data_IF_705399948015
#
_entry.id   IF_705399948015
#
_cell.length_a   1.000
_cell.length_b   1.000
_cell.length_c   1.000
_cell.angle_alpha   90.00
_cell.angle_beta   90.00
_cell.angle_gamma   90.00
#
_symmetry.space_group_name_H-M   'P 1'
#
loop_
_entity.id
_entity.type
_entity.pdbx_description
1 polymer ?
#
# COMPACT_ATOMS: atom_id res chain seq x y z
N UNK A 1 -6.90 4.94 -7.90
CA UNK A 1 -6.26 3.60 -6.98
C UNK A 1 -5.97 3.25 -5.27
N UNK A 2 -4.56 3.89 -5.29
CA UNK A 2 -3.48 3.76 -4.66
C UNK A 2 -4.27 5.32 -3.71
N UNK A 3 -4.59 6.80 -3.56
CA UNK A 3 -5.19 7.26 -2.55
C UNK A 3 -6.49 6.75 -1.72
N UNK A 4 -7.34 5.64 -2.42
CA UNK A 4 -8.71 5.53 -2.14
C UNK A 4 -8.23 4.36 -0.78
N UNK A 5 -6.84 3.65 -1.22
CA UNK A 5 -6.26 3.06 -0.52
C UNK A 5 -5.24 3.14 1.03
N UNK A 6 -4.79 4.40 0.64
CA UNK A 6 -3.92 4.87 1.52
C UNK A 6 -4.74 5.08 2.98
N UNK A 7 -6.10 5.22 3.49
CA UNK A 7 -6.50 5.63 4.81
C UNK A 7 -6.75 4.51 5.47
N UNK A 8 -6.86 3.09 4.67
CA UNK A 8 -6.74 1.84 5.03
C UNK A 8 -5.46 1.44 5.34
N UNK A 9 -4.08 1.94 4.90
CA UNK A 9 -2.74 1.77 5.43
C UNK A 9 -3.08 1.64 6.66
N UNK A 10 -3.03 3.76 6.80
CA UNK A 10 -2.47 4.27 7.39
C UNK A 10 -3.34 4.52 8.37
N UNK A 11 -4.46 3.50 8.54
CA UNK A 11 -5.81 2.86 10.19
C UNK A 11 -4.84 1.58 10.70
N UNK A 12 -4.18 0.76 9.65
CA UNK A 12 -3.21 -0.15 10.11
C UNK A 12 -2.28 0.38 10.74
N UNK A 13 -1.48 0.79 10.32
CA UNK A 13 -0.30 1.91 10.87
C UNK A 13 -0.66 2.36 11.98
N UNK A 14 -1.61 3.21 12.94
CA UNK A 14 -1.75 3.33 13.84
C UNK A 14 -1.99 2.50 14.63
N UNK A 15 -3.32 1.79 14.04
CA UNK A 15 -3.73 0.81 15.00
C UNK A 15 -2.35 0.02 16.02
N UNK A 16 -1.51 -0.84 14.94
CA UNK A 16 -0.76 -1.81 14.67
C UNK A 16 0.43 -1.47 15.25
N UNK A 17 0.83 -0.17 14.76
CA UNK A 17 2.37 0.01 15.33
C UNK A 17 3.23 -0.20 16.81
N UNK A 18 2.31 0.05 17.63
CA UNK A 18 2.73 -0.13 18.91
C UNK A 18 2.31 -1.90 18.98
N UNK A 19 2.24 -2.46 18.56
CA UNK A 19 2.21 -3.90 18.50
C UNK A 19 3.18 -4.81 17.37
N UNK A 20 4.13 -4.38 16.92
CA UNK A 20 5.05 -4.69 15.85
C UNK A 20 4.84 -4.54 14.49
N UNK A 21 3.88 -3.83 14.14
CA UNK A 21 3.04 -3.69 12.90
C UNK A 21 4.42 -2.31 12.13
N UNK A 22 5.17 -2.42 11.43
CA UNK A 22 5.93 -1.63 10.08
C UNK A 22 5.25 -1.51 9.16
N UNK A 23 5.19 -0.60 8.66
CA UNK A 23 4.40 -0.14 7.42
C UNK A 23 5.67 0.79 6.65
N UNK A 24 5.63 1.00 5.30
CA UNK A 24 6.79 1.39 4.65
C UNK A 24 6.15 1.33 2.74
N UNK A 25 5.37 3.01 2.64
CA UNK A 25 5.31 3.05 1.50
C UNK A 25 6.33 3.09 0.31
N UNK A 26 6.58 2.39 -0.48
CA UNK A 26 7.59 2.12 -1.81
C UNK A 26 6.52 3.18 -2.51
N UNK A 27 6.89 4.47 -2.37
CA UNK A 27 6.39 5.26 -3.84
C UNK A 27 7.39 5.32 -5.20
N UNK A 28 6.86 4.27 -6.32
CA UNK A 28 7.71 4.42 -7.88
C UNK A 28 6.68 4.83 -8.53
N UNK A 29 7.26 6.26 -9.02
CA UNK A 29 6.61 7.39 -9.89
C UNK A 29 6.18 6.21 -10.87
N UNK A 30 4.30 6.89 -11.58
CA UNK A 30 3.73 6.43 -12.73
C UNK A 30 4.51 7.90 -13.79
N UNK A 31 4.60 8.67 -13.46
CA UNK A 31 5.16 10.14 -14.12
C UNK A 31 6.51 10.82 -13.68
N UNK A 32 7.11 11.59 -14.85
CA UNK A 32 8.43 12.14 -13.99
C UNK A 32 7.85 13.23 -12.95
N UNK A 33 7.11 13.50 -12.95
CA UNK A 33 6.59 14.98 -12.04
C UNK A 33 6.67 13.85 -10.40
N UNK A 34 6.09 12.88 -10.66
CA UNK A 34 5.96 12.18 -9.14
C UNK A 34 7.44 11.71 -9.01
N UNK A 35 8.77 12.28 -9.46
CA UNK A 35 9.89 12.06 -9.34
C UNK A 35 10.52 13.06 -8.22
N UNK A 36 9.97 14.00 -8.37
CA UNK A 36 10.35 15.23 -7.15
C UNK A 36 9.75 14.88 -5.98
N UNK A 37 10.99 15.02 -5.06
CA UNK A 37 10.99 14.69 -3.64
C UNK A 37 9.97 15.81 -2.75
N UNK A 38 9.32 17.27 -3.21
CA UNK A 38 8.54 18.05 -2.85
C UNK A 38 7.15 17.71 -2.93
N UNK A 39 6.89 17.31 -4.36
CA UNK A 39 5.55 16.81 -4.60
C UNK A 39 5.02 15.62 -4.14
N UNK A 40 6.33 14.50 -3.62
CA UNK A 40 5.36 13.48 -2.93
C UNK A 40 5.70 13.82 -1.81
N UNK A 41 6.62 14.49 -1.06
CA UNK A 41 6.13 14.87 0.45
C UNK A 41 4.57 15.70 0.63
N UNK A 42 4.35 16.80 -0.14
CA UNK A 42 2.95 17.37 -0.34
C UNK A 42 2.49 16.31 -0.30
N UNK A 43 2.44 15.52 -1.48
CA UNK A 43 1.27 14.51 -1.61
C UNK A 43 1.13 13.88 -0.67
N UNK A 44 2.12 12.86 0.52
CA UNK A 44 1.99 12.02 1.82
C UNK A 44 1.21 12.79 2.88
N UNK A 45 1.51 14.55 2.74
CA UNK A 45 1.17 15.16 4.10
C UNK A 45 -0.77 15.60 3.16
N UNK A 46 -1.06 15.45 2.42
CA UNK A 46 -1.89 15.70 1.48
C UNK A 46 -2.94 14.72 1.72
N UNK A 47 -2.62 13.17 2.02
CA UNK A 47 -3.38 12.29 1.99
C UNK A 47 -3.52 11.65 3.58
N UNK A 48 -2.43 12.67 4.18
CA UNK A 48 -2.63 12.23 5.92
C UNK A 48 -1.66 10.52 6.60
N UNK A 49 -0.35 10.61 5.26
CA UNK A 49 0.54 9.42 5.79
C UNK A 49 1.28 9.30 6.47
N UNK A 50 1.85 8.92 7.68
CA UNK A 50 2.52 9.05 8.71
C UNK A 50 3.64 8.21 8.83
N UNK A 51 3.64 7.15 8.22
CA UNK A 51 4.36 5.62 7.95
C UNK A 51 5.26 6.20 7.09
N UNK A 52 6.91 6.01 7.05
CA UNK A 52 7.92 5.74 6.39
C UNK A 52 7.50 5.65 5.03
N UNK A 53 8.25 6.43 4.40
CA UNK A 53 7.85 6.42 2.76
C UNK A 53 9.43 6.72 1.97
N UNK A 54 9.32 5.43 1.38
CA UNK A 54 10.93 5.37 0.37
C UNK A 54 10.39 6.13 -0.94
N UNK A 55 11.26 6.30 -1.52
CA UNK A 55 11.41 7.21 -3.26
C UNK A 55 11.70 6.33 -3.78
N UNK A 56 11.44 5.49 -4.79
CA UNK A 56 11.61 4.79 -6.09
C UNK A 56 11.75 5.19 -7.11
N UNK A 57 12.17 6.25 -7.28
CA UNK A 57 13.07 6.86 -8.49
C UNK A 57 13.06 6.38 -9.89
N UNK A 58 14.20 5.09 -9.36
CA UNK A 58 14.35 3.80 -10.30
C UNK A 58 14.03 2.96 -10.76
N UNK A 59 12.77 2.57 -10.10
CA UNK A 59 12.20 1.13 -9.81
C UNK A 59 13.15 0.45 -9.73
N UNK A 60 13.93 0.29 -8.80
CA UNK A 60 15.15 -0.33 -8.22
C UNK A 60 14.29 -1.57 -7.14
N UNK A 61 13.64 -0.89 -6.05
CA UNK A 61 12.57 -1.94 -5.53
C UNK A 61 11.30 -2.41 -6.45
N UNK A 62 10.86 -1.87 -6.97
CA UNK A 62 9.63 -1.98 -7.99
C UNK A 62 9.76 -3.58 -8.50
N UNK A 63 10.80 -3.67 -9.25
CA UNK A 63 11.68 -4.51 -9.90
C UNK A 63 11.98 -6.04 -9.25
N UNK A 64 12.83 -5.64 -8.16
CA UNK A 64 13.41 -6.58 -7.20
C UNK A 64 12.48 -7.16 -6.56
N UNK A 65 11.07 -6.14 -6.14
CA UNK A 65 10.14 -7.22 -6.04
C UNK A 65 9.35 -7.73 -6.60
N UNK A 66 9.24 -7.78 -8.11
CA UNK A 66 8.63 -8.39 -9.81
C UNK A 66 7.12 -7.19 -9.59
N UNK A 67 6.86 -6.41 -9.30
CA UNK A 67 5.91 -5.63 -8.66
C UNK A 67 5.36 -5.42 -10.33
N UNK A 68 4.03 -5.28 -10.73
CA UNK A 68 3.00 -5.13 -11.84
C UNK A 68 2.15 -4.03 -11.92
N UNK A 69 1.78 -3.64 -10.60
CA UNK A 69 0.35 -2.87 -10.61
C UNK A 69 0.19 -1.78 -9.25
N UNK A 70 -0.12 -0.84 -9.85
CA UNK A 70 -0.25 0.73 -8.52
C UNK A 70 -2.25 0.36 -8.16
N UNK A 71 -2.38 0.07 -6.64
CA UNK A 71 -1.50 -0.13 -5.85
C UNK A 71 -1.42 -1.94 -5.48
N UNK A 72 -0.11 -2.07 -4.84
CA UNK A 72 0.65 -3.59 -4.53
C UNK A 72 1.11 -3.91 -2.76
N UNK A 73 0.40 -4.87 -2.44
CA UNK A 73 1.05 -4.77 -1.30
C UNK A 73 1.59 -5.93 -0.88
N UNK A 74 2.83 -6.10 0.19
CA UNK A 74 3.55 -7.39 0.36
C UNK A 74 3.71 -7.57 1.81
N UNK A 75 2.96 -8.11 2.19
CA UNK A 75 2.94 -8.94 3.45
C UNK A 75 4.49 -9.67 4.00
N UNK A 76 5.00 -8.76 5.38
CA UNK A 76 6.32 -9.66 5.48
C UNK A 76 6.14 -10.40 6.99
N UNK A 77 6.53 -11.10 7.43
CA UNK A 77 6.25 -11.48 8.91
C UNK A 77 7.80 -11.25 9.77
N UNK A 78 7.85 -11.59 10.96
CA UNK A 78 9.10 -11.46 11.68
C UNK A 78 9.88 -12.07 11.56
N UNK A 79 10.10 -13.36 10.58
CA UNK A 79 11.04 -13.82 10.16
C UNK A 79 12.01 -13.29 8.79
N UNK A 80 11.31 -12.12 8.24
CA UNK A 80 11.56 -11.41 7.04
C UNK A 80 10.98 -12.43 5.66
N UNK A 81 9.62 -13.19 5.88
CA UNK A 81 9.42 -14.08 4.70
C UNK A 81 8.19 -13.21 4.21
N UNK A 82 8.27 -13.13 2.73
CA UNK A 82 6.74 -12.91 2.53
C UNK A 82 5.38 -14.17 2.49
N UNK A 83 4.94 -13.52 3.11
CA UNK A 83 3.36 -14.50 3.33
C UNK A 83 2.61 -13.84 2.61
N UNK A 84 2.12 -12.75 1.91
CA UNK A 84 0.95 -12.57 1.67
C UNK A 84 1.37 -11.04 0.14
N UNK A 85 0.75 -10.95 -0.77
CA UNK A 85 1.04 -10.38 -1.84
C UNK A 85 -0.15 -10.23 -2.39
N UNK A 86 -0.62 -9.11 -2.51
CA UNK A 86 -2.13 -8.44 -2.86
C UNK A 86 -2.02 -7.20 -4.28
N UNK A 87 -2.55 -7.33 -5.30
CA UNK A 87 -2.12 -6.64 -6.40
C UNK A 87 -3.42 -6.22 -6.84
N UNK A 88 -3.67 -4.80 -6.83
CA UNK A 88 -4.84 -3.73 -7.19
C UNK A 88 -5.62 -3.29 -6.00
N UNK A 89 -6.52 -3.03 -6.16
CA UNK A 89 -7.32 -1.89 -4.70
C UNK A 89 -8.77 -3.09 -3.82
N UNK A 90 -9.23 -3.04 -2.82
CA UNK A 90 -9.29 -3.78 -2.16
C UNK A 90 -8.79 -4.82 -1.70
N UNK A 91 -9.14 -5.82 -0.79
CA UNK A 91 -9.11 -6.84 -0.03
C UNK A 91 -8.88 -6.82 1.24
N UNK A 92 -9.49 -5.09 1.64
CA UNK A 92 -8.47 -5.21 3.22
C UNK A 92 -8.74 -5.98 4.49
N UNK A 93 -9.86 -6.40 4.54
CA UNK A 93 -10.65 -6.72 5.37
C UNK A 93 -9.69 -8.42 5.71
N UNK A 94 -8.62 -9.22 4.19
CA UNK A 94 -8.71 -9.96 4.20
C UNK A 94 -7.11 -9.81 4.95
N UNK A 95 -6.39 -8.60 4.28
CA UNK A 95 -5.08 -8.17 4.40
C UNK A 95 -4.94 -7.99 6.07
N UNK A 96 -5.87 -7.57 6.58
CA UNK A 96 -6.07 -6.68 7.70
C UNK A 96 -6.17 -8.30 8.92
N UNK A 97 -6.86 -9.19 8.34
CA UNK A 97 -6.40 -10.54 9.24
C UNK A 97 -5.43 -11.29 9.38
N UNK A 98 -4.79 -11.38 7.99
CA UNK A 98 -3.09 -11.47 7.68
C UNK A 98 -2.17 -10.92 8.70
N UNK A 99 -2.26 -9.45 8.57
CA UNK A 99 -1.76 -8.44 9.67
C UNK A 99 -2.08 -9.18 10.84
N UNK A 100 -3.13 -9.11 11.20
CA UNK A 100 -3.92 -9.69 13.03
C UNK A 100 -2.32 -10.80 13.41
N UNK A 101 -3.37 -11.94 12.25
CA UNK A 101 -2.36 -13.19 12.20
C UNK A 101 -0.87 -13.20 12.57
N UNK A 102 -0.21 -12.52 11.91
CA UNK A 102 1.40 -12.51 11.88
C UNK A 102 1.79 -11.41 13.22
N UNK A 103 1.22 -10.53 13.55
CA UNK A 103 1.57 -9.67 14.64
C UNK A 103 1.20 -11.15 16.13
N UNK A 104 0.48 -12.19 16.10
CA UNK A 104 0.05 -12.58 17.27
C UNK A 104 0.94 -13.66 16.87
N UNK A 105 1.38 -14.11 15.84
CA UNK A 105 2.67 -15.52 15.59
C UNK A 105 4.20 -14.40 15.77
N UNK A 106 4.45 -13.26 15.62
CA UNK A 106 5.48 -12.67 16.72
C UNK A 106 5.35 -12.39 18.06
N UNK A 107 4.15 -12.34 18.21
CA UNK A 107 4.49 -12.28 20.05
C UNK A 107 2.58 -12.72 20.14
N UNK A 108 2.71 -14.28 20.94
CA UNK A 108 1.56 -14.55 21.30
C UNK A 108 0.86 -14.05 22.25
N UNK A 109 1.57 -13.15 23.09
CA UNK A 109 0.82 -12.24 24.30
C UNK A 109 0.41 -10.98 24.05
N UNK A 110 0.84 -10.55 22.80
CA UNK A 110 0.29 -8.84 22.04
C UNK A 110 -1.47 -9.20 22.09
N UNK A 111 -1.87 -8.07 23.10
CA UNK A 111 -2.95 -7.58 22.52
C UNK A 111 -3.38 -6.62 21.67
N UNK A 112 -3.74 -7.20 20.82
CA UNK A 112 -4.55 -6.55 20.02
C UNK A 112 -5.87 -5.48 19.66
N UNK A 113 -5.50 -4.32 19.24
CA UNK A 113 -7.07 -3.22 19.23
C UNK A 113 -8.42 -4.11 18.36
N UNK A 114 -9.01 -3.70 18.41
CA UNK A 114 -10.63 -4.25 17.20
C UNK A 114 -10.11 -3.80 16.57
N UNK A 115 -10.54 -4.26 14.83
CA UNK A 115 -10.15 -4.38 13.45
C UNK A 115 -10.91 -2.92 13.21
N UNK A 116 -9.67 -2.38 12.59
CA UNK A 116 -9.96 -0.96 11.68
C UNK A 116 -11.33 -0.84 11.30
N UNK A 117 -11.91 0.59 11.28
CA UNK A 117 -13.34 0.39 10.53
C UNK A 117 -13.12 1.87 9.75
N UNK A 118 -12.82 1.73 8.45
CA UNK A 118 -12.90 2.40 7.19
C UNK A 118 -13.78 2.17 6.29
N UNK A 119 -14.55 2.86 5.73
CA UNK A 119 -15.17 2.74 4.62
C UNK A 119 -14.64 2.31 3.57
N UNK A 120 -14.51 1.01 2.80
CA UNK A 120 -14.52 0.67 1.87
C UNK A 120 -15.28 1.05 0.56
N UNK A 121 -14.24 1.94 0.17
CA UNK A 121 -14.95 2.80 -1.20
C UNK A 121 -14.28 1.84 -2.64
N UNK A 122 -13.97 0.86 -2.79
CA UNK A 122 -13.06 0.55 -4.16
C UNK A 122 -14.82 0.23 -4.98
N UNK A 123 -14.33 0.76 -6.14
CA UNK A 123 -15.68 0.81 -6.98
C UNK A 123 -16.02 -0.83 -7.76
N UNK A 124 -16.87 -0.73 -7.95
CA UNK A 124 -17.07 -1.95 -8.88
C UNK A 124 -16.14 -1.89 -10.77
N UNK A 125 -15.30 -2.77 -10.80
CA UNK A 125 -14.60 -2.74 -11.30
C UNK A 125 -15.22 -2.71 -13.07
N UNK A 126 -16.48 -3.42 -13.05
CA UNK A 126 -17.33 -3.45 -13.97
C UNK A 126 -17.66 -2.31 -14.98
N UNK A 127 -17.98 -1.28 -13.64
CA UNK A 127 -18.38 0.15 -14.21
C UNK A 127 -17.58 0.98 -14.00
N UNK A 128 -16.56 0.91 -14.67
CA UNK A 128 -15.17 2.03 -14.59
C UNK A 128 -14.33 1.78 -16.22
N UNK A 129 -14.58 2.92 -16.56
CA UNK A 129 -13.50 3.24 -17.96
C UNK A 129 -11.99 2.58 -17.80
N UNK A 130 -11.06 2.03 -18.34
CA UNK A 130 -9.77 1.25 -18.08
C UNK A 130 -9.04 2.96 -17.87
N UNK A 131 -7.79 3.20 -17.31
CA UNK A 131 -6.91 4.15 -17.19
C UNK A 131 -6.42 4.92 -18.92
N UNK A 132 -7.51 6.05 -19.15
CA UNK A 132 -6.99 6.64 -19.77
C UNK A 132 -6.00 7.57 -19.96
N UNK A 133 -5.15 7.20 -20.86
CA UNK A 133 -3.65 7.73 -21.39
C UNK A 133 -3.47 8.49 -22.21
N UNK A 134 -3.02 10.26 -22.20
CA UNK A 134 -3.18 10.80 -23.24
C UNK A 134 -1.32 11.04 -24.02
N UNK A 135 -0.66 10.43 -23.74
CA UNK A 135 0.71 9.80 -24.14
C UNK A 135 0.68 9.02 -25.45
N UNK A 136 1.70 9.24 -26.21
CA UNK A 136 2.06 8.53 -27.58
C UNK A 136 2.02 7.27 -27.44
N UNK A 137 2.89 6.74 -26.43
CA UNK A 137 3.63 5.59 -26.57
C UNK A 137 2.95 4.68 -25.46
N UNK A 138 2.08 5.32 -24.55
CA UNK A 138 1.35 4.65 -23.46
C UNK A 138 -0.75 4.53 -23.59
N UNK A 139 -0.72 3.12 -24.20
CA UNK A 139 -2.29 2.96 -24.36
C UNK A 139 -3.04 2.66 -23.56
N UNK A 140 -2.40 1.63 -22.92
CA UNK A 140 -2.97 1.01 -21.38
C UNK A 140 -1.78 0.96 -20.41
N UNK A 141 -2.37 0.25 -18.76
CA UNK A 141 -1.50 -0.28 -17.97
C UNK A 141 -1.34 -1.72 -19.00
N UNK A 142 0.43 -2.23 -18.21
CA UNK A 142 0.70 -3.75 -19.14
C UNK A 142 0.76 -4.43 -17.80
#
# INVERSE_FOLDING_TARGET
NCQRSVPHVEAWWQAYRDAGLVVVGVHTPEYAFERETDNVVDGARRLGITYPVAQDNSYATWSAYRNRYWPASYLVDADGQVRHVHQGEGGYDVTEDLVRELLQDADPGVALPPRTQVDDRTPDGAQITPETFLSVGKRSNV
#
